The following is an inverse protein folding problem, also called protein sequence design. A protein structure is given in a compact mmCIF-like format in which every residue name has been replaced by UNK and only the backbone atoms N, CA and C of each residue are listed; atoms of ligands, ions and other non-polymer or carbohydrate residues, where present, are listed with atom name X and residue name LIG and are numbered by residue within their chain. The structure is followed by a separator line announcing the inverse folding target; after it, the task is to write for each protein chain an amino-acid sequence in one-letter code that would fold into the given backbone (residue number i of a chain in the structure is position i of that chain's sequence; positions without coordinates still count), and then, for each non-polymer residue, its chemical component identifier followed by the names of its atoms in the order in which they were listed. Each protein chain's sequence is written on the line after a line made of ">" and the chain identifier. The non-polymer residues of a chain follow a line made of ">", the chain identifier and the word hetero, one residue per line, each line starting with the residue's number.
data_IF_621045547058
#
_entry.id   IF_621045547058
#
_cell.length_a   1.000
_cell.length_b   1.000
_cell.length_c   1.000
_cell.angle_alpha   90.00
_cell.angle_beta   90.00
_cell.angle_gamma   90.00
#
_symmetry.space_group_name_H-M   'P 1'
#
loop_
_entity.id
_entity.type
_entity.pdbx_description
1 polymer ?
#
# COMPACT_ATOMS: atom_id res chain seq x y z
N UNK A 1 14.73 64.32 -18.54
CA UNK A 1 13.69 65.12 -19.92
C UNK A 1 13.06 63.72 -20.11
N UNK A 2 12.15 62.97 -19.22
CA UNK A 2 10.85 63.50 -19.20
C UNK A 2 9.99 63.16 -20.61
N UNK A 3 9.31 62.07 -20.55
CA UNK A 3 7.81 62.15 -21.18
C UNK A 3 7.45 60.32 -21.25
N UNK A 4 6.44 59.49 -20.57
CA UNK A 4 5.75 59.60 -20.36
C UNK A 4 4.86 59.18 -21.18
N UNK A 5 3.63 58.06 -21.01
CA UNK A 5 2.38 57.67 -21.36
C UNK A 5 2.43 57.29 -22.92
N UNK A 6 1.84 56.06 -23.08
CA UNK A 6 0.58 55.17 -22.49
C UNK A 6 0.11 53.95 -23.38
N UNK A 7 -0.47 53.18 -22.68
CA UNK A 7 -1.52 52.15 -22.61
C UNK A 7 -2.04 51.56 -24.31
N UNK A 8 -2.04 50.42 -24.70
CA UNK A 8 -2.95 49.88 -25.35
C UNK A 8 -3.57 48.47 -25.33
N UNK A 9 -4.78 48.10 -24.18
CA UNK A 9 -5.31 47.11 -23.57
C UNK A 9 -6.64 47.41 -24.47
N UNK A 10 -7.17 46.55 -25.17
CA UNK A 10 -8.34 46.18 -26.07
C UNK A 10 -9.23 45.47 -24.97
N UNK A 11 -10.83 46.09 -25.45
CA UNK A 11 -11.64 45.56 -23.84
C UNK A 11 -11.80 44.33 -24.31
N UNK A 12 -12.70 43.79 -23.20
CA UNK A 12 -13.81 43.23 -23.06
C UNK A 12 -14.79 42.65 -24.30
N UNK A 13 -15.18 41.84 -24.14
CA UNK A 13 -16.82 41.62 -24.17
C UNK A 13 -17.32 41.02 -25.14
N UNK A 14 -18.08 39.88 -25.13
CA UNK A 14 -19.31 38.94 -25.58
C UNK A 14 -19.64 37.86 -25.49
N UNK A 15 -20.51 37.18 -24.05
CA UNK A 15 -21.35 37.61 -23.67
C UNK A 15 -22.68 36.83 -25.08
N UNK A 16 -22.94 35.65 -25.06
CA UNK A 16 -24.06 34.69 -25.01
C UNK A 16 -24.36 32.98 -24.76
N UNK A 17 -25.47 32.99 -23.99
CA UNK A 17 -25.98 31.54 -24.07
C UNK A 17 -25.32 30.59 -23.12
N UNK A 18 -26.18 31.05 -21.45
CA UNK A 18 -27.31 30.67 -21.43
C UNK A 18 -27.79 29.29 -21.15
N UNK A 19 -27.21 28.48 -20.62
CA UNK A 19 -28.19 27.51 -20.01
C UNK A 19 -27.76 26.62 -19.07
N UNK A 20 -28.07 27.23 -17.75
CA UNK A 20 -29.42 26.43 -17.45
C UNK A 20 -29.32 24.91 -17.50
N UNK A 21 -28.35 24.41 -16.37
CA UNK A 21 -28.20 23.19 -15.84
C UNK A 21 -29.15 23.56 -14.29
N UNK A 22 -30.41 23.69 -13.79
CA UNK A 22 -30.62 24.33 -12.73
C UNK A 22 -30.52 23.52 -11.75
N UNK A 23 -29.87 23.34 -10.68
CA UNK A 23 -29.57 22.83 -9.60
C UNK A 23 -31.65 22.22 -9.32
N UNK A 24 -31.40 20.72 -9.25
CA UNK A 24 -31.94 20.09 -8.60
C UNK A 24 -30.73 19.09 -7.52
N UNK A 25 -30.38 19.98 -6.44
CA UNK A 25 -30.49 19.24 -5.00
C UNK A 25 -31.96 18.93 -4.90
N UNK A 26 -31.94 17.33 -5.36
CA UNK A 26 -33.31 16.73 -4.66
C UNK A 26 -32.62 16.34 -3.26
N UNK A 27 -32.86 17.67 -2.67
CA UNK A 27 -32.50 17.11 -0.77
C UNK A 27 -34.12 16.09 -0.64
N UNK A 28 -33.77 14.80 -0.87
CA UNK A 28 -34.04 13.73 -0.06
C UNK A 28 -33.81 13.87 1.20
N UNK A 29 -34.77 14.25 2.29
CA UNK A 29 -34.21 13.78 3.89
C UNK A 29 -33.32 12.35 3.68
N UNK A 30 -31.98 12.89 3.66
CA UNK A 30 -31.71 11.45 4.79
C UNK A 30 -32.27 10.80 6.25
N UNK A 31 -33.06 10.41 5.75
CA UNK A 31 -34.25 9.50 7.46
C UNK A 31 -32.45 8.91 7.59
N UNK A 32 -31.98 9.75 8.76
CA UNK A 32 -31.20 9.31 10.11
C UNK A 32 -32.02 8.17 10.43
N UNK A 33 -32.24 6.86 9.85
CA UNK A 33 -32.54 5.48 10.42
C UNK A 33 -30.91 5.22 11.07
N UNK A 34 -30.84 5.71 12.73
CA UNK A 34 -29.74 5.22 13.04
C UNK A 34 -30.53 4.13 13.66
N UNK A 35 -29.86 3.22 13.02
CA UNK A 35 -29.70 1.83 13.38
C UNK A 35 -28.16 1.65 13.09
N UNK A 36 -27.93 0.89 14.93
CA UNK A 36 -26.18 0.87 14.92
C UNK A 36 -25.87 -0.42 14.08
N UNK A 37 -25.71 0.00 13.45
CA UNK A 37 -24.63 -1.39 12.40
C UNK A 37 -23.35 -1.18 12.85
N UNK A 38 -23.16 -2.25 13.61
CA UNK A 38 -22.12 -2.81 13.94
C UNK A 38 -21.08 -2.89 12.95
N UNK A 39 -19.82 -2.12 13.14
CA UNK A 39 -18.92 -1.86 11.99
C UNK A 39 -18.40 -3.57 11.61
N UNK A 40 -19.28 -3.82 10.48
CA UNK A 40 -19.22 -4.70 9.47
C UNK A 40 -17.20 -5.20 9.32
N UNK A 41 -16.86 -6.52 9.98
CA UNK A 41 -15.72 -6.96 9.36
C UNK A 41 -15.12 -6.22 8.25
N UNK A 42 -13.74 -5.61 8.51
CA UNK A 42 -12.73 -5.66 7.18
C UNK A 42 -13.11 -7.01 5.94
N UNK A 43 -13.64 -6.72 4.98
CA UNK A 43 -13.33 -6.99 4.00
C UNK A 43 -12.32 -7.90 3.85
N UNK A 44 -12.28 -9.35 4.36
CA UNK A 44 -11.33 -10.28 4.14
C UNK A 44 -10.85 -10.79 2.38
N UNK A 45 -9.71 -10.09 1.69
CA UNK A 45 -9.27 -10.49 0.90
C UNK A 45 -8.80 -11.62 0.75
N UNK A 46 -8.83 -12.88 0.52
CA UNK A 46 -8.48 -14.33 0.16
C UNK A 46 -7.55 -14.38 -1.00
N UNK A 47 -6.85 -15.48 -0.66
CA UNK A 47 -5.95 -15.60 -1.81
C UNK A 47 -6.59 -16.02 -3.46
N UNK A 48 -7.62 -16.52 -3.16
CA UNK A 48 -8.33 -16.79 -4.85
C UNK A 48 -8.82 -15.49 -4.99
N UNK A 49 -8.83 -13.88 -4.40
CA UNK A 49 -9.29 -12.55 -4.64
C UNK A 49 -7.84 -12.23 -5.41
N UNK A 50 -6.91 -12.52 -4.66
CA UNK A 50 -5.04 -11.74 -4.89
C UNK A 50 -4.98 -12.39 -6.49
N UNK A 51 -5.39 -13.98 -6.60
CA UNK A 51 -5.28 -14.52 -7.60
C UNK A 51 -5.67 -14.17 -8.92
N UNK A 52 -6.79 -13.47 -8.53
CA UNK A 52 -7.48 -13.20 -10.13
C UNK A 52 -7.57 -11.91 -10.31
N UNK A 53 -7.26 -11.01 -9.58
CA UNK A 53 -6.32 -9.54 -9.70
C UNK A 53 -4.76 -9.40 -10.60
N UNK A 54 -4.33 -10.41 -10.10
CA UNK A 54 -3.15 -10.74 -10.56
C UNK A 54 -2.94 -11.26 -12.02
N UNK A 55 -4.17 -12.19 -12.02
CA UNK A 55 -4.75 -12.69 -13.55
C UNK A 55 -5.00 -11.86 -14.36
N UNK A 56 -5.66 -10.49 -13.76
CA UNK A 56 -6.55 -9.79 -15.08
C UNK A 56 -4.77 -8.57 -15.07
N UNK A 57 -4.60 -8.26 -14.49
CA UNK A 57 -3.14 -7.39 -14.46
C UNK A 57 -1.96 -7.68 -15.49
N UNK A 58 -1.90 -9.30 -15.34
CA UNK A 58 -0.98 -9.83 -16.07
C UNK A 58 -1.44 -10.61 -17.02
N UNK A 59 -2.62 -10.79 -17.47
CA UNK A 59 -3.26 -11.26 -18.45
C UNK A 59 -2.93 -13.01 -18.52
N UNK A 60 -2.89 -13.57 -17.07
CA UNK A 60 -2.13 -15.10 -17.13
C UNK A 60 -3.79 -15.61 -16.13
N UNK A 61 -3.80 -17.10 -17.06
CA UNK A 61 -4.45 -18.11 -16.36
C UNK A 61 -4.76 -17.91 -14.68
N UNK A 62 -5.62 -18.12 -13.79
CA UNK A 62 -6.08 -18.24 -12.60
C UNK A 62 -5.24 -19.09 -12.12
N UNK A 63 -5.26 -20.26 -12.60
CA UNK A 63 -4.15 -21.66 -11.99
C UNK A 63 -2.42 -21.10 -12.46
N UNK A 64 -2.30 -20.47 -13.09
CA UNK A 64 -0.83 -19.91 -13.06
C UNK A 64 -0.78 -18.97 -11.77
N UNK A 65 -1.56 -18.01 -11.47
CA UNK A 65 -1.76 -16.75 -10.93
C UNK A 65 -1.25 -17.41 -9.35
N UNK A 66 -2.81 -18.40 -9.31
CA UNK A 66 -2.23 -19.05 -7.75
C UNK A 66 -0.72 -19.83 -7.93
N UNK A 67 -0.68 -20.81 -8.66
CA UNK A 67 0.76 -21.29 -8.74
C UNK A 67 1.94 -20.57 -8.34
N UNK A 68 2.28 -19.26 -8.91
CA UNK A 68 3.14 -18.09 -8.48
C UNK A 68 3.34 -17.84 -7.41
N UNK A 69 1.69 -17.37 -6.48
CA UNK A 69 1.38 -16.72 -5.56
C UNK A 69 1.98 -17.90 -4.28
N UNK A 70 1.83 -19.37 -4.33
CA UNK A 70 1.83 -20.56 -3.60
C UNK A 70 3.37 -20.83 -3.59
N UNK A 71 4.15 -20.52 -4.71
CA UNK A 71 5.83 -20.99 -5.13
C UNK A 71 6.44 -19.20 -4.18
N UNK A 72 6.08 -18.22 -4.17
CA UNK A 72 6.23 -17.03 -3.74
C UNK A 72 6.60 -16.99 -1.99
N UNK A 73 5.01 -17.33 -1.56
CA UNK A 73 4.82 -17.71 0.09
C UNK A 73 5.60 -19.28 0.26
N UNK A 74 5.84 -19.85 -0.30
CA UNK A 74 6.74 -21.18 0.05
C UNK A 74 8.25 -20.78 -0.01
N UNK A 75 8.91 -20.07 -0.68
CA UNK A 75 10.68 -19.41 -1.47
C UNK A 75 10.60 -18.60 -0.02
N UNK A 76 9.61 -17.42 0.41
CA UNK A 76 9.92 -16.71 1.93
C UNK A 76 9.90 -17.47 2.89
N UNK A 77 8.89 -18.51 3.20
CA UNK A 77 9.05 -19.54 4.25
C UNK A 77 10.13 -20.48 4.40
N UNK A 78 10.65 -20.95 3.35
CA UNK A 78 11.84 -21.93 2.83
C UNK A 78 13.18 -20.61 4.12
N UNK A 79 13.39 -20.03 2.76
CA UNK A 79 14.61 -18.77 3.24
C UNK A 79 14.47 -18.17 4.57
N UNK A 80 13.01 -17.93 4.85
CA UNK A 80 13.56 -17.19 6.86
C UNK A 80 13.71 -18.76 7.42
N UNK A 81 13.05 -19.79 7.24
CA UNK A 81 13.41 -20.75 8.29
C UNK A 81 15.03 -20.86 8.28
N UNK A 82 15.62 -21.31 7.20
CA UNK A 82 17.17 -21.02 6.85
C UNK A 82 18.07 -19.98 7.72
N UNK A 83 17.13 -18.69 8.18
CA UNK A 83 17.52 -17.79 8.74
C UNK A 83 18.31 -16.42 8.16
N UNK A 84 18.02 -16.55 6.65
CA UNK A 84 18.16 -15.69 5.76
C UNK A 84 17.49 -14.49 5.54
N UNK A 85 17.61 -13.58 5.99
CA UNK A 85 16.77 -12.33 5.33
C UNK A 85 16.31 -11.92 4.20
N UNK A 86 15.07 -12.05 3.58
CA UNK A 86 14.20 -11.67 2.60
C UNK A 86 14.01 -10.20 2.44
N UNK A 87 14.36 -9.75 1.28
CA UNK A 87 13.97 -8.04 1.16
C UNK A 87 13.29 -7.55 0.01
N UNK A 88 12.27 -7.32 0.09
CA UNK A 88 11.43 -7.03 -0.99
C UNK A 88 11.65 -5.71 -1.57
N UNK A 89 11.94 -4.73 -2.04
CA UNK A 89 12.01 -3.52 -2.08
C UNK A 89 10.60 -3.23 -2.20
N UNK A 90 10.36 -2.08 -1.64
CA UNK A 90 9.12 -1.32 -1.54
C UNK A 90 8.00 -1.79 -0.64
N UNK A 91 7.93 -3.36 -0.31
CA UNK A 91 6.91 -4.32 0.67
C UNK A 91 7.21 -3.97 1.91
N UNK A 92 9.00 -5.35 1.97
CA UNK A 92 9.02 -4.87 3.25
C UNK A 92 10.70 -6.19 3.40
N UNK A 93 10.68 -6.27 4.73
CA UNK A 93 11.45 -7.66 4.84
C UNK A 93 11.09 -8.19 5.91
N UNK A 94 11.66 -9.45 5.61
CA UNK A 94 11.55 -10.85 6.90
C UNK A 94 12.71 -10.97 7.23
N UNK A 95 12.67 -11.48 8.59
CA UNK A 95 13.69 -12.16 9.36
C UNK A 95 13.48 -13.23 10.20
N UNK A 96 14.13 -14.00 10.83
CA UNK A 96 14.19 -14.83 12.00
C UNK A 96 14.31 -14.12 13.09
N UNK A 97 13.57 -13.67 14.14
CA UNK A 97 13.56 -13.57 15.36
C UNK A 97 14.09 -14.27 16.97
N UNK A 98 14.89 -14.48 17.05
CA UNK A 98 15.21 -15.39 18.10
C UNK A 98 14.41 -14.59 19.24
N UNK A 99 14.14 -15.23 20.04
CA UNK A 99 13.79 -14.78 21.59
C UNK A 99 14.49 -15.39 22.94
N UNK A 100 14.82 -15.11 23.70
CA UNK A 100 16.04 -15.28 24.59
C UNK A 100 14.88 -16.19 25.56
N UNK A 101 15.54 -17.25 26.17
CA UNK A 101 14.70 -18.05 27.56
C UNK A 101 14.99 -17.39 28.46
N UNK A 102 13.85 -17.26 29.02
CA UNK A 102 13.57 -16.77 29.94
C UNK A 102 12.30 -17.12 31.56
N UNK A 103 12.77 -16.59 32.47
CA UNK A 103 11.66 -17.25 33.76
C UNK A 103 10.45 -16.18 33.31
N UNK A 104 9.07 -17.42 33.38
CA UNK A 104 8.24 -16.78 33.34
C UNK A 104 7.58 -17.18 34.91
N UNK A 105 5.99 -16.68 34.77
CA UNK A 105 5.19 -16.82 35.79
C UNK A 105 3.93 -17.44 35.23
N UNK A 106 3.24 -18.55 35.83
CA UNK A 106 1.70 -18.74 35.07
C UNK A 106 1.01 -17.77 35.43
N UNK A 107 0.25 -17.47 34.76
CA UNK A 107 -0.77 -16.26 34.96
C UNK A 107 -1.92 -16.85 35.87
N UNK A 108 -2.04 -18.29 35.93
CA UNK A 108 -3.10 -18.79 36.84
C UNK A 108 -2.59 -19.68 38.35
N UNK A 109 -1.66 -20.07 38.56
CA UNK A 109 -1.13 -20.57 39.68
C UNK A 109 -0.09 -20.06 40.20
N UNK A 110 0.77 -19.00 39.66
CA UNK A 110 2.07 -18.11 40.45
C UNK A 110 2.95 -18.93 40.04
N UNK A 111 3.32 -20.22 39.64
CA UNK A 111 4.72 -20.76 39.98
C UNK A 111 5.31 -20.45 38.81
N UNK A 112 6.59 -20.62 39.15
CA UNK A 112 8.03 -20.39 38.14
C UNK A 112 7.80 -21.17 37.19
N UNK A 113 7.22 -20.91 35.67
CA UNK A 113 7.52 -21.48 34.12
C UNK A 113 8.74 -20.75 33.39
N UNK A 114 9.69 -22.02 33.27
CA UNK A 114 11.28 -21.58 32.19
C UNK A 114 10.13 -21.61 31.01
N UNK A 115 10.19 -20.49 30.27
CA UNK A 115 9.38 -20.61 29.06
C UNK A 115 10.93 -20.43 28.52
N UNK A 116 10.90 -21.77 27.20
CA UNK A 116 12.46 -22.08 26.30
C UNK A 116 12.29 -21.08 25.64
N UNK A 117 13.50 -21.38 24.70
CA UNK A 117 14.06 -19.97 23.38
C UNK A 117 12.83 -19.95 22.31
N UNK A 118 12.33 -18.95 21.98
CA UNK A 118 11.47 -18.94 20.71
C UNK A 118 11.86 -18.19 19.58
N UNK A 119 11.81 -19.11 18.67
CA UNK A 119 11.86 -18.60 17.07
C UNK A 119 10.89 -18.10 16.56
N UNK A 120 10.49 -16.95 16.31
CA UNK A 120 9.60 -16.66 15.16
C UNK A 120 9.89 -15.57 13.78
N UNK A 121 9.52 -15.50 12.77
CA UNK A 121 9.32 -14.74 11.96
C UNK A 121 8.82 -13.28 12.33
N UNK A 122 9.62 -12.52 12.21
CA UNK A 122 9.55 -11.14 12.38
C UNK A 122 9.27 -10.44 10.80
N UNK A 123 8.50 -9.50 10.75
CA UNK A 123 8.18 -9.07 9.31
C UNK A 123 8.28 -7.12 9.36
N UNK A 124 8.92 -6.85 8.99
CA UNK A 124 9.20 -5.24 8.77
C UNK A 124 8.65 -4.64 7.75
N UNK A 125 7.66 -4.28 7.98
CA UNK A 125 7.11 -3.14 6.66
C UNK A 125 7.75 -1.63 6.32
N UNK A 126 8.27 -1.94 4.32
CA UNK A 126 8.93 -0.86 4.03
C UNK A 126 8.50 0.66 4.61
N UNK A 127 9.09 1.71 4.30
CA UNK A 127 8.33 3.04 3.96
C UNK A 127 7.45 3.53 3.07
N UNK A 128 7.70 2.44 1.90
CA UNK A 128 6.60 3.06 0.58
C UNK A 128 5.07 2.45 0.83
N UNK A 129 5.55 0.99 1.59
CA UNK A 129 3.88 0.28 1.96
C UNK A 129 3.52 1.14 3.18
N UNK A 130 4.26 1.61 4.27
CA UNK A 130 3.36 2.35 5.42
C UNK A 130 3.08 3.78 4.41
N UNK A 131 3.19 4.29 3.42
CA UNK A 131 3.13 5.44 2.79
C UNK A 131 1.91 4.87 2.12
N UNK A 132 1.42 3.46 1.92
CA UNK A 132 0.59 3.56 0.76
C UNK A 132 -0.97 3.43 2.23
N UNK A 133 -0.26 2.85 3.11
CA UNK A 133 -1.56 2.26 3.95
C UNK A 133 -1.80 3.68 4.80
N UNK A 134 -1.41 4.52 5.13
CA UNK A 134 -1.36 5.96 5.83
C UNK A 134 -2.47 6.75 5.09
N UNK A 135 -2.18 6.92 3.42
CA UNK A 135 -2.71 7.59 2.49
C UNK A 135 -4.06 6.93 2.05
N UNK A 136 -4.01 5.61 2.01
CA UNK A 136 -5.28 4.84 1.48
C UNK A 136 -5.06 5.24 -0.06
N UNK A 137 -4.00 5.78 -0.82
CA UNK A 137 -3.49 5.52 -2.14
C UNK A 137 -2.21 5.28 -2.63
N UNK A 138 -2.46 4.82 -3.94
CA UNK A 138 -1.09 3.55 -4.60
C UNK A 138 -0.46 4.46 -5.45
N UNK A 139 -0.95 6.54 -4.94
CA UNK A 139 0.04 7.37 -5.81
C UNK A 139 1.38 7.64 -5.39
N UNK A 140 1.59 7.33 -3.87
CA UNK A 140 2.74 7.42 -3.08
C UNK A 140 3.84 6.19 -3.11
N UNK A 141 2.96 4.92 -3.99
CA UNK A 141 4.28 3.67 -4.83
C UNK A 141 4.45 4.15 -5.86
N UNK A 142 3.73 4.56 -6.86
CA UNK A 142 3.85 4.96 -8.39
C UNK A 142 5.17 5.63 -8.15
N UNK A 143 5.26 7.21 -7.65
CA UNK A 143 6.09 7.98 -7.43
C UNK A 143 7.66 7.44 -6.91
N UNK A 144 7.52 6.38 -6.03
CA UNK A 144 8.13 5.81 -5.50
C UNK A 144 9.18 4.94 -6.70
N UNK A 145 8.06 3.85 -7.26
CA UNK A 145 8.33 3.03 -8.84
C UNK A 145 9.40 3.94 -9.77
N UNK A 146 8.74 5.03 -10.09
CA UNK A 146 9.43 5.77 -10.96
C UNK A 146 10.57 6.60 -11.05
N UNK A 147 10.59 6.57 -9.58
CA UNK A 147 11.89 7.58 -8.77
C UNK A 147 13.29 6.20 -8.97
N UNK A 148 12.61 5.08 -8.37
CA UNK A 148 14.06 3.62 -8.40
C UNK A 148 14.33 3.39 -10.15
N UNK A 149 13.49 3.43 -10.73
CA UNK A 149 13.43 2.95 -12.02
C UNK A 149 14.53 4.09 -12.56
N UNK A 150 14.18 5.30 -12.54
CA UNK A 150 15.35 6.20 -12.72
C UNK A 150 16.49 5.97 -12.51
N UNK A 151 16.69 5.59 -10.74
CA UNK A 151 17.79 5.17 -10.33
C UNK A 151 18.75 4.38 -10.74
N UNK A 152 17.45 3.14 -11.25
CA UNK A 152 18.19 1.86 -11.68
C UNK A 152 18.71 1.42 -12.62
N UNK A 153 18.50 2.54 -13.51
CA UNK A 153 18.38 2.98 -15.23
C UNK A 153 19.95 3.49 -15.19
N UNK A 154 20.08 4.51 -14.49
CA UNK A 154 21.20 5.38 -14.18
C UNK A 154 22.52 4.73 -13.08
N UNK A 155 22.17 3.37 -12.59
CA UNK A 155 22.94 2.32 -11.48
C UNK A 155 23.37 1.46 -12.56
N UNK A 156 22.73 1.48 -14.33
CA UNK A 156 22.82 0.38 -14.86
C UNK A 156 24.12 0.78 -16.37
N UNK A 157 23.61 1.98 -16.25
CA UNK A 157 24.68 2.95 -17.47
C UNK A 157 26.10 3.24 -16.26
N UNK A 158 26.32 3.16 -15.14
CA UNK A 158 27.51 3.31 -14.44
C UNK A 158 28.32 2.27 -14.86
N UNK A 159 27.74 0.67 -14.67
CA UNK A 159 28.48 -0.45 -14.31
C UNK A 159 28.19 -0.89 -15.70
N UNK A 160 28.14 -0.10 -16.77
CA UNK A 160 28.20 -0.73 -17.99
C UNK A 160 29.84 0.34 -18.52
N UNK A 161 30.50 0.64 -17.95
CA UNK A 161 31.88 1.59 -18.04
C UNK A 161 32.76 0.84 -16.82
#
# INVERSE_FOLDING_TARGET
>A
MALLLTRNLPALGRSAACSTIRRHVFLTPVRAASGDAKPDKPETVGKAMLAKHLAEDQSLSVKKATEVIDALLDDIMLSVAEGKTVTIPGFGSWKKRTRAARKGRNPQTGEPLDIPEGVAPAFSAGNVFKGVVKKGSWDAYEQWAEEEKAAAAAKRAAKKK
#
